data_IF_219423653415
#
_entry.id   IF_219423653415
#
_cell.length_a   1.000
_cell.length_b   1.000
_cell.length_c   1.000
_cell.angle_alpha   90.00
_cell.angle_beta   90.00
_cell.angle_gamma   90.00
#
_symmetry.space_group_name_H-M   'P 1'
#
loop_
_entity.id
_entity.type
_entity.pdbx_description
1 polymer ?
#
# COMPACT_ATOMS: atom_id res chain seq x y z
N UNK A 1 30.09 -17.57 3.06
CA UNK A 1 28.90 -17.55 1.93
C UNK A 1 28.63 -15.44 1.94
N UNK A 2 28.97 -14.89 0.78
CA UNK A 2 28.40 -13.71 0.66
C UNK A 2 27.37 -13.37 0.64
N UNK A 3 26.57 -12.53 1.32
CA UNK A 3 25.47 -12.07 1.37
C UNK A 3 25.25 -11.42 0.06
N UNK A 4 24.46 -11.18 -0.63
CA UNK A 4 24.77 -9.71 -1.65
C UNK A 4 22.92 -9.81 -1.08
N UNK A 5 23.20 -8.48 -0.52
CA UNK A 5 21.91 -7.47 -0.28
C UNK A 5 21.53 -7.08 -1.77
N UNK A 6 20.34 -7.42 -2.44
CA UNK A 6 19.95 -7.30 -3.60
C UNK A 6 18.12 -6.41 -3.06
N UNK A 7 18.51 -5.54 -2.17
CA UNK A 7 17.96 -4.03 -2.14
C UNK A 7 18.46 -3.09 -2.96
N UNK A 8 18.14 -3.29 -4.42
CA UNK A 8 17.82 -2.49 -5.44
C UNK A 8 17.45 -1.26 -4.54
N UNK A 9 18.02 0.42 -4.75
CA UNK A 9 17.67 1.37 -3.89
C UNK A 9 16.18 1.30 -3.96
N UNK A 10 16.23 1.70 -2.41
CA UNK A 10 14.91 1.72 -1.66
C UNK A 10 13.78 2.83 -2.73
N UNK A 11 13.21 2.15 -3.38
CA UNK A 11 12.19 2.88 -4.04
C UNK A 11 11.18 2.98 -3.51
N UNK A 12 11.18 4.21 -2.73
CA UNK A 12 9.47 4.39 -2.04
C UNK A 12 8.55 4.89 -3.12
N UNK A 13 8.71 4.61 -4.31
CA UNK A 13 7.46 4.80 -5.35
C UNK A 13 6.55 3.65 -4.80
N UNK A 14 5.17 4.44 -4.81
CA UNK A 14 4.44 3.33 -4.64
C UNK A 14 3.95 3.08 -5.93
N UNK A 15 3.44 1.48 -5.92
CA UNK A 15 3.02 0.42 -7.31
C UNK A 15 2.20 -0.32 -7.01
N UNK A 16 1.54 -0.97 -7.81
CA UNK A 16 -0.14 -2.12 -7.65
C UNK A 16 0.98 -2.83 -7.55
N UNK A 17 0.29 -3.98 -6.48
CA UNK A 17 0.63 -4.82 -5.50
C UNK A 17 1.88 -4.60 -4.11
N UNK A 18 2.30 -3.52 -4.17
CA UNK A 18 2.84 -3.18 -2.91
C UNK A 18 1.76 -3.59 -1.85
N UNK A 19 2.07 -3.69 -0.57
CA UNK A 19 2.03 -3.46 0.56
C UNK A 19 2.37 -2.15 1.17
N UNK A 20 1.77 -1.49 1.82
CA UNK A 20 1.93 -0.24 2.46
C UNK A 20 1.42 -0.50 4.39
N UNK A 21 2.11 -0.41 5.06
CA UNK A 21 1.44 -0.05 6.17
C UNK A 21 1.39 1.45 7.14
N UNK A 22 0.06 1.45 7.68
CA UNK A 22 -0.18 3.27 8.05
C UNK A 22 -0.84 3.41 9.19
N UNK A 23 0.09 4.02 9.94
CA UNK A 23 -0.63 4.20 11.30
C UNK A 23 -0.72 5.95 12.05
N UNK A 24 -1.34 6.24 13.08
CA UNK A 24 -1.38 7.38 13.44
C UNK A 24 -0.86 7.24 15.34
N UNK A 25 -0.90 5.99 15.76
CA UNK A 25 -0.24 5.03 17.05
C UNK A 25 0.70 3.73 16.85
N UNK A 26 1.49 3.13 17.35
CA UNK A 26 2.21 2.31 17.06
C UNK A 26 1.27 0.98 17.44
N UNK A 27 0.45 1.33 18.44
CA UNK A 27 -0.61 0.32 18.21
C UNK A 27 -1.80 -0.29 17.59
N UNK A 28 -1.87 0.87 16.33
CA UNK A 28 -3.01 0.98 15.97
C UNK A 28 -2.59 0.63 14.32
N UNK A 29 -1.47 -0.06 14.10
CA UNK A 29 -1.27 -0.71 12.71
C UNK A 29 -2.05 -1.12 11.75
N UNK A 30 -2.50 -0.88 10.90
CA UNK A 30 -3.25 -1.21 9.41
C UNK A 30 -1.95 -1.54 8.20
N UNK A 31 -2.57 -2.43 7.49
CA UNK A 31 -1.64 -3.09 6.58
C UNK A 31 -3.10 -3.09 5.31
N UNK A 32 -2.23 -2.22 4.37
CA UNK A 32 -2.80 -2.36 2.88
C UNK A 32 -2.24 -2.86 1.96
N UNK A 33 -3.34 -3.25 0.46
CA UNK A 33 -2.60 -3.69 -0.59
C UNK A 33 -3.06 -2.75 -1.45
N UNK A 34 -2.20 -1.89 -2.44
CA UNK A 34 -2.04 -1.20 -3.12
C UNK A 34 -2.62 -1.89 -4.62
N UNK A 35 -3.72 -1.84 -5.06
CA UNK A 35 -4.30 -2.00 -6.22
C UNK A 35 -5.35 -1.14 -7.06
N UNK A 36 -5.28 -1.19 -8.50
CA UNK A 36 -6.02 -1.19 -9.67
C UNK A 36 -7.59 -1.26 -9.44
N UNK A 37 -8.54 -0.25 -9.14
CA UNK A 37 -9.69 -0.82 -8.93
C UNK A 37 -10.45 -0.25 -10.44
N UNK A 38 -10.91 -1.25 -11.36
CA UNK A 38 -11.65 -1.20 -12.53
C UNK A 38 -13.60 -1.10 -12.00
N UNK A 39 -13.91 0.42 -12.37
CA UNK A 39 -15.12 0.16 -12.37
C UNK A 39 -15.54 0.54 -13.83
N UNK A 40 -17.23 0.45 -13.86
CA UNK A 40 -17.61 0.91 -15.00
C UNK A 40 -17.60 1.97 -15.59
N UNK A 41 -17.29 3.16 -15.35
CA UNK A 41 -17.21 4.33 -15.68
C UNK A 41 -16.24 5.15 -15.49
N UNK A 42 -15.16 4.36 -14.72
CA UNK A 42 -13.71 5.34 -14.14
C UNK A 42 -12.70 3.98 -13.78
N UNK A 43 -11.35 4.28 -13.85
CA UNK A 43 -10.30 3.60 -13.22
C UNK A 43 -9.22 4.27 -12.22
N UNK A 44 -8.70 3.47 -11.06
CA UNK A 44 -8.43 4.24 -10.61
C UNK A 44 -7.61 3.46 -9.77
N UNK A 45 -6.84 3.81 -8.67
CA UNK A 45 -6.00 3.41 -7.68
C UNK A 45 -6.74 3.38 -6.37
N UNK A 46 -6.30 2.55 -5.47
CA UNK A 46 -7.00 2.59 -4.07
C UNK A 46 -5.89 1.47 -3.23
N UNK A 47 -6.31 1.20 -1.75
CA UNK A 47 -5.84 0.65 -0.56
C UNK A 47 -6.73 -0.42 -0.47
N UNK A 48 -6.33 -1.70 -0.22
CA UNK A 48 -7.33 -2.94 0.13
C UNK A 48 -6.94 -2.90 1.70
N UNK A 49 -7.24 -2.64 2.97
CA UNK A 49 -6.98 -2.59 4.36
C UNK A 49 -7.16 -4.85 4.08
N UNK A 50 -6.32 -5.09 4.61
CA UNK A 50 -5.59 -6.55 5.22
C UNK A 50 -6.58 -7.73 6.24
N UNK A 51 -6.50 -6.57 7.18
CA UNK A 51 -6.86 -6.79 8.59
C UNK A 51 -8.53 -6.65 8.74
N UNK A 52 -9.03 -5.49 8.10
CA UNK A 52 -10.58 -5.56 8.35
C UNK A 52 -11.15 -6.75 7.01
N UNK A 53 -11.76 -7.68 7.60
CA UNK A 53 -13.00 -8.93 7.61
C UNK A 53 -14.22 -8.63 7.01
N UNK A 54 -14.60 -7.27 7.28
CA UNK A 54 -15.58 -7.14 6.53
C UNK A 54 -15.03 -6.42 5.24
N UNK A 55 -15.97 -6.52 4.24
CA UNK A 55 -15.96 -6.06 2.96
C UNK A 55 -15.38 -4.22 2.37
N UNK A 56 -14.94 -4.11 3.57
CA UNK A 56 -14.64 -2.64 3.28
C UNK A 56 -13.46 -2.50 2.85
N UNK A 57 -13.61 -2.04 1.50
CA UNK A 57 -12.63 -1.41 0.13
C UNK A 57 -12.81 -0.22 0.46
N UNK A 58 -11.59 0.50 1.50
CA UNK A 58 -11.77 1.87 1.02
C UNK A 58 -11.17 1.95 -0.32
N UNK A 59 -11.90 2.07 -1.03
CA UNK A 59 -12.07 2.18 -2.22
C UNK A 59 -12.00 3.73 -2.93
N UNK A 60 -11.16 4.47 -2.19
CA UNK A 60 -11.02 5.49 -3.22
C UNK A 60 -10.62 5.57 -4.69
N UNK A 61 -11.43 6.52 -5.60
CA UNK A 61 -10.57 5.85 -7.22
C UNK A 61 -9.98 6.80 -7.25
N UNK A 62 -8.67 7.00 -7.22
CA UNK A 62 -7.35 8.06 -7.52
C UNK A 62 -7.14 8.07 -8.96
N UNK A 63 -7.10 8.87 -9.68
CA UNK A 63 -6.60 8.46 -11.13
C UNK A 63 -5.08 8.38 -11.51
N UNK A 64 -4.52 9.08 -10.36
CA UNK A 64 -2.86 8.80 -10.29
C UNK A 64 -2.36 7.75 -8.71
N UNK A 65 -1.80 7.21 -8.58
CA UNK A 65 -1.32 6.80 -7.49
C UNK A 65 -0.55 7.65 -6.47
N UNK A 66 0.26 8.93 -7.16
CA UNK A 66 0.38 10.13 -6.18
C UNK A 66 -0.61 10.74 -5.60
N UNK A 67 -1.65 10.52 -5.86
CA UNK A 67 -2.99 11.14 -5.43
C UNK A 67 -3.81 10.19 -4.06
N UNK A 68 -3.46 9.12 -4.27
CA UNK A 68 -3.43 8.03 -3.30
C UNK A 68 -2.21 8.46 -2.65
N UNK A 69 -1.20 8.39 -2.63
CA UNK A 69 -0.11 8.20 -1.81
C UNK A 69 -0.39 9.77 -1.08
N UNK A 70 -0.65 11.11 -1.35
CA UNK A 70 -0.75 11.60 -0.93
C UNK A 70 -2.04 12.36 0.23
N UNK A 71 -3.11 11.43 -0.20
CA UNK A 71 -4.17 11.18 0.91
C UNK A 71 -3.86 10.53 2.21
N UNK A 72 -3.08 9.26 1.49
CA UNK A 72 -2.79 8.47 2.62
C UNK A 72 -1.39 9.12 4.16
N UNK A 73 -0.90 9.80 3.23
CA UNK A 73 -0.03 10.60 4.10
C UNK A 73 -0.75 11.46 4.83
N UNK A 74 -2.08 12.41 4.49
CA UNK A 74 -2.40 13.69 4.81
C UNK A 74 -3.24 12.61 5.90
N UNK A 75 -3.76 11.30 6.26
CA UNK A 75 -4.66 11.03 7.40
C UNK A 75 -3.93 10.15 8.16
N UNK A 76 -2.47 9.82 7.83
CA UNK A 76 -1.99 8.72 8.93
C UNK A 76 -0.45 9.59 8.98
N UNK A 77 0.00 10.19 9.91
CA UNK A 77 1.60 10.18 10.61
C UNK A 77 2.26 9.60 10.12
N UNK A 78 2.34 8.15 9.88
CA UNK A 78 3.42 7.55 9.59
C UNK A 78 3.23 6.45 8.66
N UNK A 79 3.24 6.04 7.57
CA UNK A 79 3.14 5.56 6.52
C UNK A 79 4.60 4.40 5.62
N UNK A 80 4.34 3.29 5.92
CA UNK A 80 5.61 3.13 5.01
C UNK A 80 5.66 1.98 4.23
N UNK A 81 6.35 1.46 3.11
CA UNK A 81 6.21 0.21 2.19
C UNK A 81 6.55 -0.84 2.62
N UNK A 82 5.85 -1.91 3.18
CA UNK A 82 6.60 -3.25 3.82
C UNK A 82 7.03 -3.75 2.91
N UNK A 83 8.07 -4.51 2.46
CA UNK A 83 8.55 -4.92 1.62
C UNK A 83 8.25 -6.68 2.08
N UNK A 84 7.51 -7.01 1.35
CA UNK A 84 7.43 -8.35 1.70
C UNK A 84 7.67 -9.26 0.75
N UNK A 85 8.79 -9.83 1.21
CA UNK A 85 9.59 -10.82 0.07
C UNK A 85 7.98 -12.50 0.62
N UNK A 86 7.24 -12.39 -0.77
CA UNK A 86 6.54 -13.34 -0.64
C UNK A 86 7.28 -15.18 -0.41
N UNK A 87 8.18 -15.44 0.14
CA UNK A 87 8.74 -15.83 -0.11
C UNK A 87 7.95 -17.66 -0.12
N UNK A 88 7.88 -17.91 -1.70
CA UNK A 88 7.69 -19.57 -2.10
C UNK A 88 8.80 -20.42 -2.49
N UNK A 89 8.84 -21.14 -1.36
CA UNK A 89 9.09 -22.45 -1.25
C UNK A 89 8.70 -23.46 -1.68
#
# INVERSE_FOLDING_TARGET
>A
MKVIDKRTERNNDWHIGDVICYWNKPAEKHYGLICEIKLPTDSGFGVIDLENKTESLVSFTFPLIDDLQHLVRSEYRYVEKVNAKLVIE
#
